data_IF_848893536551
#
_entry.id   IF_848893536551
#
_cell.length_a   1.000
_cell.length_b   1.000
_cell.length_c   1.000
_cell.angle_alpha   90.00
_cell.angle_beta   90.00
_cell.angle_gamma   90.00
#
_symmetry.space_group_name_H-M   'P 1'
#
loop_
_entity.id
_entity.type
_entity.pdbx_description
1 polymer ?
#
# COMPACT_ATOMS: atom_id res chain seq x y z
N UNK A 1 -11.60 -23.30 -26.38
CA UNK A 1 -10.68 -21.81 -26.08
C UNK A 1 -9.56 -22.61 -26.63
N UNK A 2 -9.00 -21.69 -27.64
CA UNK A 2 -7.38 -21.80 -27.35
C UNK A 2 -6.73 -20.89 -26.12
N UNK A 3 -5.69 -22.10 -25.69
CA UNK A 3 -5.20 -21.83 -24.40
C UNK A 3 -4.95 -20.07 -24.28
N UNK A 4 -4.12 -19.57 -25.22
CA UNK A 4 -3.76 -18.31 -25.73
C UNK A 4 -4.94 -17.00 -25.30
N UNK A 5 -5.53 -17.00 -25.59
CA UNK A 5 -6.98 -16.81 -25.39
C UNK A 5 -7.30 -16.16 -24.31
N UNK A 6 -6.89 -16.17 -23.17
CA UNK A 6 -6.88 -16.47 -21.61
C UNK A 6 -6.04 -15.35 -21.50
N UNK A 7 -4.78 -15.92 -21.57
CA UNK A 7 -3.45 -15.02 -22.01
C UNK A 7 -3.15 -13.40 -22.59
N UNK A 8 -3.52 -14.04 -23.95
CA UNK A 8 -3.45 -12.75 -24.36
C UNK A 8 -4.50 -11.57 -24.27
N UNK A 9 -5.79 -11.93 -24.64
CA UNK A 9 -7.60 -10.94 -24.25
C UNK A 9 -7.68 -11.18 -22.78
N UNK A 10 -8.11 -12.13 -22.27
CA UNK A 10 -8.73 -11.94 -20.63
C UNK A 10 -7.94 -11.48 -19.45
N UNK A 11 -6.94 -11.97 -19.44
CA UNK A 11 -5.80 -11.49 -18.17
C UNK A 11 -5.35 -10.07 -18.61
N UNK A 12 -5.17 -9.48 -19.43
CA UNK A 12 -4.63 -7.81 -19.75
C UNK A 12 -6.09 -7.20 -19.58
N UNK A 13 -6.83 -7.06 -20.11
CA UNK A 13 -7.94 -7.13 -20.22
C UNK A 13 -8.76 -6.84 -18.89
N UNK A 14 -9.01 -7.78 -17.48
CA UNK A 14 -9.24 -8.04 -16.21
C UNK A 14 -8.25 -7.30 -15.60
N UNK A 15 -7.54 -7.11 -15.93
CA UNK A 15 -5.98 -6.44 -15.20
C UNK A 15 -6.30 -4.82 -15.44
N UNK A 16 -6.70 -4.07 -16.53
CA UNK A 16 -6.79 -3.28 -17.07
C UNK A 16 -7.77 -2.78 -16.62
N UNK A 17 -9.25 -3.35 -16.33
CA UNK A 17 -10.54 -3.43 -16.23
C UNK A 17 -10.36 -3.11 -14.16
N UNK A 18 -9.87 -3.59 -13.74
CA UNK A 18 -9.64 -3.66 -12.27
C UNK A 18 -8.51 -2.62 -11.88
N UNK A 19 -7.48 -2.39 -12.51
CA UNK A 19 -7.00 -1.36 -12.31
C UNK A 19 -7.48 0.24 -12.71
N UNK A 20 -8.75 0.28 -13.52
CA UNK A 20 -9.43 1.51 -13.67
C UNK A 20 -10.48 1.90 -12.93
N UNK A 21 -11.13 0.50 -12.64
CA UNK A 21 -12.13 0.55 -10.95
C UNK A 21 -11.42 0.98 -10.36
N UNK A 22 -10.31 0.37 -9.65
CA UNK A 22 -9.79 0.81 -8.47
C UNK A 22 -9.44 2.39 -8.36
N UNK A 23 -8.87 2.57 -9.82
CA UNK A 23 -8.49 3.89 -9.89
C UNK A 23 -9.64 4.87 -10.05
N UNK A 24 -10.91 4.75 -10.17
CA UNK A 24 -12.03 6.06 -9.76
C UNK A 24 -12.84 5.11 -8.79
N UNK A 25 -12.46 4.36 -8.10
CA UNK A 25 -13.14 3.99 -6.53
C UNK A 25 -12.73 4.69 -4.99
N UNK A 26 -11.13 4.80 -5.49
CA UNK A 26 -10.31 5.46 -4.22
C UNK A 26 -9.90 6.84 -5.02
N UNK A 27 -9.79 6.94 -5.97
CA UNK A 27 -10.24 9.20 -6.15
C UNK A 27 -11.47 9.46 -6.03
N UNK A 28 -12.62 8.56 -5.93
CA UNK A 28 -14.17 9.13 -5.57
C UNK A 28 -14.24 9.03 -4.11
N UNK A 29 -13.67 8.08 -3.21
CA UNK A 29 -13.59 8.00 -1.93
C UNK A 29 -12.72 8.90 -1.24
N UNK A 30 -11.41 9.09 -1.72
CA UNK A 30 -10.82 9.84 -1.15
C UNK A 30 -11.41 11.59 -1.38
N UNK A 31 -11.99 12.14 -2.37
CA UNK A 31 -12.69 13.58 -2.83
C UNK A 31 -13.47 13.18 -1.61
N UNK A 32 -14.78 12.20 -1.59
CA UNK A 32 -16.00 12.43 -0.70
C UNK A 32 -15.30 12.68 0.93
N UNK A 33 -14.22 11.83 1.30
CA UNK A 33 -13.70 12.31 2.64
C UNK A 33 -13.36 13.42 2.97
N UNK A 34 -12.81 14.27 1.70
CA UNK A 34 -12.03 15.65 2.00
C UNK A 34 -13.54 16.57 1.61
N UNK A 35 -14.37 16.20 0.98
CA UNK A 35 -15.51 16.99 1.17
C UNK A 35 -16.53 17.04 2.45
N UNK A 36 -17.09 15.97 2.14
CA UNK A 36 -18.05 15.76 3.62
C UNK A 36 -17.22 15.48 4.99
N UNK A 37 -16.03 15.51 5.27
CA UNK A 37 -16.03 15.33 6.44
C UNK A 37 -16.41 16.53 7.66
N UNK A 38 -17.00 16.62 8.76
CA UNK A 38 -17.62 17.70 9.64
C UNK A 38 -16.68 17.80 10.27
N UNK A 39 -15.84 17.04 11.16
CA UNK A 39 -14.89 17.19 11.41
C UNK A 39 -13.31 16.09 11.02
N UNK A 40 -12.75 17.55 10.82
CA UNK A 40 -11.28 16.82 10.63
C UNK A 40 -9.89 16.93 11.34
N UNK A 41 -10.05 15.33 11.52
CA UNK A 41 -9.23 14.93 12.60
C UNK A 41 -8.23 14.30 11.65
N UNK A 42 -6.68 14.04 12.44
CA UNK A 42 -5.44 13.79 11.65
C UNK A 42 -5.44 12.27 10.82
N UNK A 43 -6.56 11.30 11.46
CA UNK A 43 -7.05 10.37 11.05
C UNK A 43 -7.89 9.79 9.37
N UNK A 44 -8.85 11.47 9.71
CA UNK A 44 -9.38 11.70 8.30
C UNK A 44 -8.57 11.90 7.13
N UNK A 45 -7.95 13.19 7.44
CA UNK A 45 -6.24 13.18 6.16
C UNK A 45 -5.98 12.21 6.05
N UNK A 46 -5.72 10.99 6.96
CA UNK A 46 -4.68 9.99 6.23
C UNK A 46 -5.68 9.54 5.60
N UNK A 47 -6.83 9.08 5.73
CA UNK A 47 -7.62 8.05 5.04
C UNK A 47 -7.64 8.84 3.94
N UNK A 48 -8.40 10.35 3.64
CA UNK A 48 -8.74 10.97 2.36
C UNK A 48 -6.90 10.49 1.58
N UNK A 49 -6.11 11.29 1.91
CA UNK A 49 -4.73 11.38 1.25
C UNK A 49 -4.26 10.11 0.81
N UNK A 50 -4.70 8.76 1.75
CA UNK A 50 -4.44 7.57 1.56
C UNK A 50 -5.39 6.64 -0.09
N UNK A 51 -6.24 6.89 -0.11
CA UNK A 51 -6.82 7.36 -0.66
C UNK A 51 -6.65 7.66 -2.00
N UNK A 52 -6.23 9.01 -2.33
CA UNK A 52 -5.86 9.67 -3.08
C UNK A 52 -4.62 9.76 -3.99
N UNK A 53 -3.68 9.24 -3.18
CA UNK A 53 -2.22 8.20 -3.72
C UNK A 53 -2.76 7.00 -3.83
N UNK A 54 -3.41 6.08 -3.43
CA UNK A 54 -3.66 5.04 -3.89
C UNK A 54 -3.96 4.90 -5.58
N UNK A 55 -5.26 6.21 -5.77
CA UNK A 55 -6.06 6.18 -6.82
C UNK A 55 -4.72 6.75 -8.43
N UNK A 56 -3.86 7.64 -7.86
CA UNK A 56 -2.54 8.24 -8.53
C UNK A 56 -1.96 7.04 -9.17
N UNK A 57 -1.67 6.38 -7.92
CA UNK A 57 -0.67 4.60 -8.05
C UNK A 57 -1.05 3.65 -9.01
N UNK A 58 -2.69 3.64 -8.79
CA UNK A 58 -3.63 2.77 -10.06
C UNK A 58 -3.60 3.15 -11.40
N UNK A 59 -3.77 4.67 -11.65
CA UNK A 59 -3.94 5.65 -12.65
C UNK A 59 -2.02 5.12 -13.40
N UNK A 60 -1.65 5.82 -12.62
CA UNK A 60 0.38 5.53 -12.89
C UNK A 60 0.30 3.93 -13.69
N UNK A 61 -0.07 3.30 -12.99
CA UNK A 61 -0.09 1.49 -13.72
C UNK A 61 -0.81 1.13 -14.35
N UNK A 62 -2.36 1.56 -14.85
CA UNK A 62 -2.55 1.97 -15.67
C UNK A 62 -2.13 2.05 -16.78
N UNK A 63 -1.51 3.01 -16.92
CA UNK A 63 -0.44 4.02 -17.83
C UNK A 63 0.68 2.77 -18.35
N UNK A 64 0.99 2.26 -17.07
CA UNK A 64 2.44 1.53 -17.68
C UNK A 64 1.84 0.00 -17.94
N UNK A 65 1.21 -0.28 -18.04
CA UNK A 65 0.27 -1.40 -18.64
C UNK A 65 0.39 -1.58 -20.09
N UNK A 66 0.38 -0.05 -20.41
CA UNK A 66 0.06 0.33 -21.90
C UNK A 66 1.92 0.61 -22.85
N UNK A 67 2.87 1.14 -21.62
CA UNK A 67 3.63 1.27 -22.28
C UNK A 67 4.95 0.92 -21.90
N UNK A 68 4.63 -0.36 -21.25
CA UNK A 68 6.01 -1.79 -20.96
C UNK A 68 6.24 -0.80 -19.47
N UNK A 69 6.29 -1.09 -18.31
CA UNK A 69 6.17 -0.59 -17.04
C UNK A 69 7.99 -1.26 -16.91
N UNK A 70 8.91 -2.41 -17.49
CA UNK A 70 10.25 -2.20 -17.35
C UNK A 70 10.90 -0.56 -18.31
N UNK A 71 10.32 -0.38 -19.91
CA UNK A 71 11.07 0.89 -19.72
C UNK A 71 10.63 2.11 -19.52
N UNK A 72 9.86 2.15 -18.85
CA UNK A 72 9.32 3.36 -17.74
C UNK A 72 10.08 3.65 -16.60
N UNK A 73 10.61 2.37 -16.03
CA UNK A 73 11.15 2.20 -14.53
C UNK A 73 12.09 1.98 -14.40
N UNK A 74 13.22 1.52 -16.09
CA UNK A 74 14.44 1.14 -16.34
C UNK A 74 15.12 2.13 -16.42
N UNK A 75 14.45 3.65 -17.49
CA UNK A 75 15.29 4.90 -17.79
C UNK A 75 15.01 5.93 -16.92
N UNK A 76 14.08 5.88 -15.55
CA UNK A 76 13.65 6.96 -15.29
C UNK A 76 13.51 6.33 -12.91
N UNK A 77 14.81 6.83 -12.63
CA UNK A 77 14.72 6.70 -10.94
C UNK A 77 13.84 7.36 -10.31
N UNK A 78 13.40 8.60 -11.34
CA UNK A 78 11.79 9.60 -10.69
C UNK A 78 10.77 8.13 -10.26
N UNK A 79 10.35 7.41 -11.84
CA UNK A 79 9.10 6.83 -11.73
C UNK A 79 9.51 5.40 -10.91
N UNK A 80 10.60 4.92 -10.82
CA UNK A 80 10.84 4.25 -10.00
C UNK A 80 10.61 4.03 -8.40
N UNK A 81 10.96 5.62 -7.73
CA UNK A 81 10.26 6.30 -6.43
C UNK A 81 8.88 5.98 -6.49
N UNK A 82 7.89 6.96 -7.34
CA UNK A 82 6.67 7.41 -7.56
C UNK A 82 5.71 5.91 -7.60
N UNK A 83 6.10 4.85 -8.34
CA UNK A 83 5.53 3.46 -8.01
C UNK A 83 5.86 2.92 -6.72
N UNK A 84 7.07 2.78 -6.36
CA UNK A 84 7.68 2.08 -5.30
C UNK A 84 7.24 2.53 -3.74
N UNK A 85 7.30 3.91 -3.98
CA UNK A 85 6.59 4.44 -2.39
C UNK A 85 5.32 4.38 -2.28
N UNK A 86 4.42 4.80 -2.98
CA UNK A 86 3.01 4.07 -2.62
C UNK A 86 2.71 2.40 -2.42
N UNK A 87 3.40 2.15 -3.18
CA UNK A 87 3.56 0.88 -2.86
C UNK A 87 3.76 0.01 -1.79
N UNK A 88 5.11 0.45 -0.96
CA UNK A 88 5.22 0.30 0.13
C UNK A 88 4.53 1.17 1.76
N UNK A 89 3.72 2.15 0.98
CA UNK A 89 3.41 3.46 2.23
C UNK A 89 1.97 2.55 2.36
N UNK A 90 1.27 2.44 1.19
CA UNK A 90 -0.41 2.14 1.36
C UNK A 90 -0.46 1.28 2.38
N UNK A 91 0.12 -0.43 2.43
CA UNK A 91 0.11 -1.44 3.47
C UNK A 91 0.27 -0.59 4.67
N UNK A 92 1.34 -0.10 4.73
CA UNK A 92 1.81 0.59 6.17
C UNK A 92 0.93 1.61 6.59
N UNK A 93 0.24 2.50 6.25
CA UNK A 93 -0.88 3.80 5.84
C UNK A 93 -2.34 2.74 6.70
N UNK A 94 -2.81 2.19 5.63
CA UNK A 94 -3.55 1.11 5.97
C UNK A 94 -3.56 0.53 7.43
N UNK A 95 -2.28 -0.19 8.12
CA UNK A 95 -2.31 -0.59 9.35
C UNK A 95 -2.39 0.75 10.72
N UNK A 96 -1.92 2.08 10.01
CA UNK A 96 -2.08 2.81 10.85
C UNK A 96 -3.26 3.52 10.95
N UNK A 97 -4.17 3.10 9.91
CA UNK A 97 -5.64 3.90 9.47
C UNK A 97 -6.13 2.65 10.95
N UNK A 98 -6.29 1.79 10.99
CA UNK A 98 -6.89 0.10 11.40
C UNK A 98 -6.60 0.35 12.58
N UNK A 99 -5.43 1.12 13.11
CA UNK A 99 -5.07 0.77 14.80
C UNK A 99 -6.00 2.37 15.53
N UNK A 100 -5.54 3.47 14.46
CA UNK A 100 -6.37 4.71 14.54
C UNK A 100 -7.70 4.62 15.50
N UNK A 101 -8.27 3.43 13.65
CA UNK A 101 -10.12 3.29 13.73
C UNK A 101 -10.29 2.69 15.08
N UNK A 102 -9.40 1.54 15.65
CA UNK A 102 -9.60 0.86 16.74
C UNK A 102 -9.07 1.61 18.07
N UNK A 103 -9.19 2.69 18.28
CA UNK A 103 -8.70 3.66 19.47
C UNK A 103 -7.46 3.06 20.03
N UNK A 104 -6.37 3.09 19.24
CA UNK A 104 -4.67 2.86 19.90
C UNK A 104 -4.52 4.41 20.73
N UNK A 105 -4.55 5.33 19.71
CA UNK A 105 -4.31 6.79 20.15
C UNK A 105 -5.23 7.17 21.63
N UNK A 106 -6.00 6.62 21.76
CA UNK A 106 -6.73 6.81 23.15
C UNK A 106 -6.12 7.06 24.46
N UNK A 107 -6.41 7.71 25.16
CA UNK A 107 -5.81 7.89 26.67
C UNK A 107 -5.62 6.72 27.36
N UNK A 108 -6.74 5.60 27.08
CA UNK A 108 -6.59 3.96 27.77
C UNK A 108 -5.25 3.08 28.28
N UNK A 109 -4.97 2.91 29.18
CA UNK A 109 -4.42 1.09 28.87
C UNK A 109 -4.91 -0.14 28.43
N UNK A 110 -5.20 0.35 27.33
CA UNK A 110 -5.54 -0.91 26.48
C UNK A 110 -4.61 -2.30 26.47
N UNK A 111 -4.93 -3.84 26.02
CA UNK A 111 -4.07 -4.42 26.14
C UNK A 111 -3.98 -4.54 24.22
N UNK A 112 -4.85 -3.64 23.23
CA UNK A 112 -4.30 -3.39 22.17
C UNK A 112 -2.79 -2.90 22.01
N UNK A 113 -2.76 -1.80 23.24
CA UNK A 113 -1.43 -0.92 23.07
C UNK A 113 -0.05 -1.88 23.40
N UNK A 114 -0.09 -3.17 24.19
CA UNK A 114 0.88 -3.79 24.41
C UNK A 114 0.64 -4.58 23.27
N UNK A 115 0.15 -5.38 22.91
CA UNK A 115 0.44 -6.47 21.80
C UNK A 115 0.80 -5.79 20.03
N UNK A 116 -0.35 -4.82 19.98
CA UNK A 116 0.15 -4.25 18.59
C UNK A 116 1.87 -3.53 18.74
N UNK A 117 2.20 -2.70 19.89
CA UNK A 117 3.26 -1.99 20.21
C UNK A 117 4.46 -2.49 19.04
N UNK A 118 4.67 -4.51 19.42
CA UNK A 118 5.89 -4.91 18.78
C UNK A 118 5.66 -5.07 17.48
N UNK A 119 4.49 -5.66 16.79
CA UNK A 119 4.35 -5.53 15.33
C UNK A 119 4.55 -3.87 14.65
N UNK A 120 3.63 -3.24 15.02
CA UNK A 120 4.28 -1.99 14.59
C UNK A 120 5.67 -1.20 14.47
N UNK A 121 6.47 -1.89 15.66
CA UNK A 121 8.21 -1.40 15.61
C UNK A 121 8.27 -2.30 14.57
N UNK A 122 8.22 -3.18 14.61
CA UNK A 122 8.72 -4.25 13.64
C UNK A 122 8.36 -3.82 12.27
N UNK A 123 6.90 -2.97 11.74
CA UNK A 123 6.85 -2.68 10.46
C UNK A 123 7.06 -1.89 10.40
N UNK A 124 7.24 -0.25 11.26
CA UNK A 124 7.82 0.47 11.25
C UNK A 124 9.63 0.53 11.09
N UNK A 125 10.25 -0.41 11.23
CA UNK A 125 11.57 -0.93 10.96
C UNK A 125 11.49 -1.06 9.84
N UNK A 126 10.99 -2.91 8.93
CA UNK A 126 10.73 -2.81 7.90
C UNK A 126 10.50 -1.49 6.82
N UNK A 127 9.58 -0.62 6.91
CA UNK A 127 8.93 0.12 6.63
C UNK A 127 10.22 1.11 6.26
N UNK A 128 10.77 1.78 7.57
CA UNK A 128 11.99 2.60 6.99
C UNK A 128 13.31 1.51 5.84
N UNK A 129 13.45 0.33 6.26
CA UNK A 129 14.39 -0.62 5.57
C UNK A 129 13.91 -0.76 4.06
N UNK A 130 12.73 -0.83 3.47
CA UNK A 130 12.29 -1.11 2.34
C UNK A 130 12.30 0.18 1.68
N UNK A 131 11.98 1.56 2.35
CA UNK A 131 12.62 2.85 2.18
C UNK A 131 13.94 2.96 1.56
N UNK A 132 14.70 2.87 2.13
CA UNK A 132 16.07 2.89 2.10
C UNK A 132 16.50 1.71 0.82
N UNK A 133 15.82 0.42 1.14
CA UNK A 133 16.43 -0.20 0.05
C UNK A 133 15.92 0.75 -1.56
N UNK A 134 14.72 0.95 -1.19
CA UNK A 134 13.87 1.18 -2.38
C UNK A 134 14.97 2.70 -3.01
N UNK A 135 15.84 3.49 -2.74
CA UNK A 135 16.62 4.69 -2.69
C UNK A 135 18.10 3.61 -2.71
N UNK A 136 18.16 2.95 -2.98
CA UNK A 136 19.69 1.92 -3.08
C UNK A 136 19.03 1.32 -4.87
N UNK A 137 18.18 0.61 -4.47
CA UNK A 137 17.34 -0.01 -5.95
C UNK A 137 16.97 0.78 -6.92
N UNK A 138 16.90 2.19 -6.66
CA UNK A 138 16.91 3.06 -7.91
C UNK A 138 17.23 2.66 -9.02
N UNK A 139 16.82 2.68 -10.27
CA UNK A 139 18.39 2.36 -11.77
C UNK A 139 18.54 3.76 -11.60
N UNK A 140 19.88 3.60 -12.23
CA UNK A 140 20.99 5.14 -11.65
C UNK A 140 21.48 4.38 -13.14
N UNK A 141 21.83 5.52 -14.12
CA UNK A 141 22.84 5.93 -14.99
C UNK A 141 24.21 5.83 -14.93
N UNK A 142 24.99 4.63 -15.00
CA UNK A 142 26.38 5.27 -14.53
C UNK A 142 27.22 5.40 -15.62
N UNK A 143 27.68 6.17 -15.69
CA UNK A 143 28.03 7.20 -16.98
C UNK A 143 29.78 6.17 -16.97
N UNK A 144 29.85 5.38 -17.84
CA UNK A 144 31.31 4.72 -18.35
C UNK A 144 32.14 5.57 -19.41
N UNK A 145 33.03 5.75 -18.97
CA UNK A 145 34.57 6.22 -19.67
C UNK A 145 33.70 6.03 -21.29
N UNK A 146 33.76 6.61 -22.21
CA UNK A 146 33.14 6.57 -23.52
C UNK A 146 31.80 6.99 -23.95
N UNK A 147 30.85 6.76 -23.01
CA UNK A 147 29.67 7.24 -23.28
C UNK A 147 28.33 5.81 -23.30
N UNK A 148 29.15 4.73 -22.93
CA UNK A 148 28.09 3.85 -22.74
C UNK A 148 27.33 3.81 -21.69
N UNK A 149 26.10 3.87 -21.63
CA UNK A 149 24.81 3.81 -20.22
C UNK A 149 25.33 2.50 -19.98
N UNK A 150 25.59 2.21 -19.06
CA UNK A 150 25.44 1.07 -18.12
C UNK A 150 24.30 1.33 -17.01
N UNK A 151 22.56 0.45 -17.88
CA UNK A 151 22.05 0.82 -16.59
C UNK A 151 21.27 -0.17 -15.76
N UNK A 152 22.61 -1.27 -15.55
CA UNK A 152 22.66 -2.02 -13.72
C UNK A 152 23.90 -2.23 -13.59
N UNK A 153 24.15 -1.16 -11.90
CA UNK A 153 24.70 -1.28 -11.07
C UNK A 153 24.67 -2.93 -10.45
N UNK A 154 25.15 -3.53 -10.46
CA UNK A 154 25.36 -5.04 -9.29
C UNK A 154 25.04 -4.44 -7.89
N UNK A 155 24.64 -3.19 -7.43
CA UNK A 155 23.90 -3.11 -6.38
C UNK A 155 22.75 -2.74 -6.53
N UNK A 156 22.02 -2.29 -7.81
CA UNK A 156 20.69 -2.20 -7.90
C UNK A 156 20.43 -3.70 -8.17
N UNK A 157 21.18 -4.52 -8.60
CA UNK A 157 19.90 -5.92 -8.76
C UNK A 157 19.96 -6.69 -7.13
N UNK A 158 21.12 -6.15 -6.64
CA UNK A 158 20.34 -6.72 -5.56
C UNK A 158 20.25 -6.10 -4.81
N UNK A 159 19.54 -4.63 -4.48
CA UNK A 159 18.89 -4.06 -3.94
C UNK A 159 17.57 -4.32 -4.04
N UNK A 160 16.77 -4.48 -5.71
CA UNK A 160 15.58 -5.29 -6.35
C UNK A 160 15.08 -6.66 -5.79
N UNK A 161 16.39 -7.60 -5.37
CA UNK A 161 16.37 -8.76 -5.28
C UNK A 161 15.64 -8.71 -3.68
N UNK A 162 16.49 -7.97 -2.91
CA UNK A 162 15.92 -8.18 -1.33
C UNK A 162 15.16 -7.57 -1.03
N UNK A 163 14.44 -6.30 -1.63
CA UNK A 163 12.81 -5.45 -1.72
C UNK A 163 12.00 -6.80 -2.00
N UNK A 164 12.08 -7.38 -2.95
CA UNK A 164 11.41 -8.79 -3.71
C UNK A 164 11.32 -9.75 -2.17
N UNK A 165 12.51 -9.81 -1.65
CA UNK A 165 12.27 -11.12 -0.46
C UNK A 165 11.86 -10.64 0.61
N UNK A 166 11.67 -9.08 0.92
CA UNK A 166 11.30 -8.49 2.36
C UNK A 166 10.29 -7.87 2.28
N UNK A 167 9.73 -7.39 1.19
CA UNK A 167 8.35 -7.24 1.01
C UNK A 167 7.11 -7.88 1.02
N UNK A 168 6.84 -9.23 0.45
CA UNK A 168 5.93 -9.89 1.15
C UNK A 168 5.85 -10.46 2.43
N UNK A 169 7.06 -10.61 3.44
CA UNK A 169 6.17 -10.77 4.90
C UNK A 169 6.35 -9.48 5.36
N UNK A 170 6.87 -8.34 5.29
CA UNK A 170 6.13 -7.00 5.58
C UNK A 170 4.89 -6.41 5.07
N UNK A 171 4.46 -7.07 4.08
CA UNK A 171 2.56 -6.99 3.70
C UNK A 171 1.99 -7.97 4.20
N UNK A 172 2.56 -9.32 5.05
CA UNK A 172 1.58 -10.06 5.57
C UNK A 172 2.06 -9.54 6.92
N UNK A 173 2.61 -8.86 7.52
CA UNK A 173 3.01 -8.32 9.14
C UNK A 173 2.06 -7.11 9.23
N UNK A 174 1.65 -6.36 7.71
CA UNK A 174 0.94 -5.38 8.45
C UNK A 174 -0.48 -5.77 8.26
N UNK A 175 -1.14 -6.73 7.07
CA UNK A 175 -2.31 -7.13 6.62
C UNK A 175 -2.52 -8.35 8.46
N UNK A 176 -1.92 -8.95 8.70
CA UNK A 176 -2.24 -9.89 9.76
C UNK A 176 -2.11 -8.94 11.37
N UNK A 177 -2.08 -7.86 11.33
CA UNK A 177 -1.58 -7.22 12.59
C UNK A 177 -2.98 -6.50 12.33
N UNK A 178 -3.21 -6.05 11.09
CA UNK A 178 -4.41 -4.94 10.76
C UNK A 178 -5.63 -6.06 11.44
N UNK A 179 -5.67 -6.60 10.69
CA UNK A 179 -6.59 -7.78 11.01
C UNK A 179 -7.00 -8.49 12.66
N UNK A 180 -5.85 -8.55 13.40
CA UNK A 180 -5.52 -8.78 14.68
C UNK A 180 -6.11 -7.60 15.92
N UNK A 181 -6.19 -6.39 15.15
CA UNK A 181 -6.47 -5.16 15.81
C UNK A 181 -8.38 -5.13 15.49
N UNK A 182 -8.42 -5.39 13.81
CA UNK A 182 -9.97 -5.46 14.11
C UNK A 182 -10.86 -6.74 14.77
N UNK A 183 -9.92 -7.47 14.94
CA UNK A 183 -10.65 -8.59 16.33
C UNK A 183 -10.82 -7.81 17.88
N UNK A 184 -10.04 -7.16 17.65
CA UNK A 184 -10.38 -7.05 19.21
C UNK A 184 -9.80 -5.80 19.49
N UNK A 185 -10.89 -4.77 19.30
CA UNK A 185 -10.56 -2.95 19.61
C UNK A 185 -10.78 -2.76 21.17
N UNK A 186 -10.00 -1.06 21.15
CA UNK A 186 -10.22 -0.33 22.39
C UNK A 186 -12.04 -0.36 22.65
N UNK A 187 -12.34 -0.18 23.98
CA UNK A 187 -13.88 -0.09 24.21
C UNK A 187 -13.67 1.62 24.11
N UNK A 188 -14.03 2.09 22.42
CA UNK A 188 -14.48 3.46 22.47
C UNK A 188 -15.16 4.34 23.43
N UNK A 189 -14.70 5.57 23.93
CA UNK A 189 -16.03 6.44 24.74
C UNK A 189 -17.13 6.87 24.18
N UNK A 190 -17.47 7.10 23.15
CA UNK A 190 -18.15 7.53 21.80
C UNK A 190 -19.20 6.71 21.36
N UNK A 191 -20.86 6.45 21.57
CA UNK A 191 -21.59 5.83 21.35
C UNK A 191 -21.57 5.90 19.83
N UNK A 192 -21.75 7.13 19.47
CA UNK A 192 -22.03 7.32 17.89
C UNK A 192 -20.79 6.75 17.01
N UNK A 193 -19.75 6.76 17.72
CA UNK A 193 -17.97 6.36 16.78
C UNK A 193 -18.47 4.29 16.58
N UNK A 194 -18.99 4.14 17.84
CA UNK A 194 -19.04 2.63 17.94
C UNK A 194 -20.16 2.41 17.01
N UNK A 195 -21.17 2.81 16.68
CA UNK A 195 -22.29 2.14 15.96
C UNK A 195 -21.45 2.07 14.41
N UNK A 196 -20.76 3.67 13.95
CA UNK A 196 -20.40 3.90 12.52
C UNK A 196 -19.11 2.22 12.91
N UNK A 197 -18.06 1.86 13.56
CA UNK A 197 -17.09 0.80 13.42
C UNK A 197 -17.75 -0.39 13.72
N UNK A 198 -19.49 -0.83 14.35
CA UNK A 198 -20.09 -1.70 14.07
C UNK A 198 -20.57 -2.19 12.41
N UNK A 199 -20.83 -1.51 12.10
CA UNK A 199 -21.10 -1.43 10.58
C UNK A 199 -19.91 -1.66 9.26
N UNK A 200 -18.85 -0.71 9.63
CA UNK A 200 -17.72 -0.94 8.66
C UNK A 200 -16.79 -2.25 9.39
N UNK A 201 -16.99 -2.91 10.36
CA UNK A 201 -16.06 -3.86 11.02
C UNK A 201 -15.94 -4.96 10.04
N UNK A 202 -17.40 -6.11 9.16
CA UNK A 202 -17.34 -7.24 8.59
C UNK A 202 -16.72 -6.16 7.11
N UNK A 203 -17.10 -5.29 6.70
CA UNK A 203 -16.53 -5.14 5.39
C UNK A 203 -14.94 -4.66 5.32
N UNK A 204 -14.45 -4.43 6.46
CA UNK A 204 -12.81 -4.23 6.95
C UNK A 204 -12.09 -5.39 6.88
N UNK A 205 -12.89 -6.14 7.26
CA UNK A 205 -12.16 -7.75 8.09
C UNK A 205 -12.54 -8.71 6.19
N UNK A 206 -13.49 -8.52 5.81
CA UNK A 206 -13.56 -9.00 4.06
C UNK A 206 -12.23 -8.54 3.85
N UNK A 207 -12.18 -7.30 3.18
CA UNK A 207 -11.31 -6.38 2.65
C UNK A 207 -9.82 -6.99 3.06
N UNK A 208 -9.81 -7.12 4.38
CA UNK A 208 -8.48 -7.16 4.90
C UNK A 208 -7.81 -9.13 4.68
N UNK A 209 -8.95 -9.91 4.49
CA UNK A 209 -8.79 -11.35 4.17
C UNK A 209 -8.87 -11.40 2.99
N UNK A 210 -9.60 -10.72 2.31
CA UNK A 210 -8.87 -10.46 0.54
C UNK A 210 -7.94 -10.39 0.17
N UNK A 211 -7.39 -9.03 1.52
CA UNK A 211 -5.90 -9.06 1.19
C UNK A 211 -4.90 -9.45 1.06
N UNK A 212 -4.92 -10.41 2.32
CA UNK A 212 -4.00 -11.66 3.02
C UNK A 212 -4.01 -12.70 1.70
N UNK A 213 -5.37 -13.10 1.51
CA UNK A 213 -5.25 -14.48 0.29
C UNK A 213 -4.55 -14.17 -0.93
N UNK A 214 -4.62 -12.36 -1.46
CA UNK A 214 -3.99 -11.84 -2.33
C UNK A 214 -2.29 -11.88 -2.40
N UNK A 215 -2.13 -12.00 -0.94
CA UNK A 215 -0.58 -11.77 -0.65
C UNK A 215 0.25 -12.98 -0.49
N UNK A 216 -0.42 -14.28 -0.06
CA UNK A 216 -0.02 -15.86 -0.04
C UNK A 216 0.28 -16.31 -1.74
#
# INVERSE_FOLDING_TARGET
>A
MPPDFLQLYLLPWAVLAVSLFNTVLLLWLGLTIFLNAQNRSWGTYLAGSGFLVGGAFFLAHSAALDFSLEALIDGSPGWWMFLALPLIALPFGWLILILWSCGFWDEGASLLKRRARWPLLLATALFLNLGVLCFYAAPRADFLPFGDLNFGNDATFLGMRVLLMIYPPFLVLCTATALWALGNPAPSGRMMTEEARRRARPWLRASSLVQLLVSL
#
